data_IF_395192767031
#
_entry.id   IF_395192767031
#
_cell.length_a   1.000
_cell.length_b   1.000
_cell.length_c   1.000
_cell.angle_alpha   90.00
_cell.angle_beta   90.00
_cell.angle_gamma   90.00
#
_symmetry.space_group_name_H-M   'P 1'
#
loop_
_entity.id
_entity.type
_entity.pdbx_description
1 polymer ?
#
# COMPACT_ATOMS: atom_id res chain seq x y z
N UNK A 1 -15.60 5.38 -0.75
CA UNK A 1 -15.23 4.27 -0.05
C UNK A 1 -14.76 3.68 -1.68
N UNK A 2 -13.49 3.33 -2.48
CA UNK A 2 -12.99 2.85 -3.18
C UNK A 2 -13.07 0.78 -3.04
N UNK A 3 -13.85 0.08 -3.76
CA UNK A 3 -13.93 -0.80 -3.40
C UNK A 3 -13.45 -2.09 -4.60
N UNK A 4 -12.49 -2.90 -3.88
CA UNK A 4 -11.57 -3.92 -5.07
C UNK A 4 -12.24 -5.21 -5.17
N UNK A 5 -12.39 -6.17 -6.08
CA UNK A 5 -12.86 -6.87 -6.26
C UNK A 5 -11.73 -8.20 -6.39
N UNK A 6 -11.76 -8.98 -5.22
CA UNK A 6 -10.32 -10.23 -5.22
C UNK A 6 -10.95 -11.40 -5.42
N UNK A 7 -10.62 -12.72 -5.71
CA UNK A 7 -10.86 -13.69 -5.61
C UNK A 7 -9.98 -14.74 -4.65
N UNK A 8 -10.20 -15.07 -3.36
CA UNK A 8 -9.31 -15.52 -2.50
C UNK A 8 -8.51 -17.00 -3.08
N UNK A 9 -7.79 -17.03 -3.01
CA UNK A 9 -6.54 -17.51 -3.43
C UNK A 9 -6.05 -18.77 -2.44
N UNK A 10 -6.07 -18.56 -1.24
CA UNK A 10 -5.87 -19.30 -0.35
C UNK A 10 -5.68 -18.63 1.36
N UNK A 11 -5.22 -18.97 2.22
CA UNK A 11 -4.37 -18.56 3.39
C UNK A 11 -3.28 -19.24 3.78
N UNK A 12 -2.93 -19.01 4.49
CA UNK A 12 -1.35 -19.46 5.61
C UNK A 12 -2.09 -19.37 7.11
N UNK A 13 -1.12 -19.68 7.96
CA UNK A 13 -0.99 -18.87 9.84
C UNK A 13 -1.47 -17.47 9.78
N UNK A 14 -0.50 -16.65 9.13
CA UNK A 14 -0.76 -15.24 9.25
C UNK A 14 -1.49 -14.28 8.20
N UNK A 15 -1.59 -15.43 7.17
CA UNK A 15 -1.86 -13.96 5.84
C UNK A 15 -3.34 -14.90 4.88
N UNK A 16 -4.07 -14.15 4.70
CA UNK A 16 -4.95 -14.49 3.60
C UNK A 16 -4.74 -14.24 2.42
N UNK A 17 -4.40 -14.54 1.34
CA UNK A 17 -3.90 -14.82 0.07
C UNK A 17 -5.22 -14.40 -0.90
N UNK A 18 -4.89 -13.27 -1.53
CA UNK A 18 -6.73 -12.38 -2.35
C UNK A 18 -5.24 -12.66 -3.96
N UNK A 19 -6.05 -12.94 -4.76
CA UNK A 19 -5.88 -13.16 -6.21
C UNK A 19 -7.06 -11.75 -6.95
N UNK A 20 -6.33 -10.95 -7.37
CA UNK A 20 -6.87 -9.83 -7.82
C UNK A 20 -6.43 -9.57 -9.21
N UNK A 21 -7.05 -9.02 -10.29
CA UNK A 21 -7.00 -8.85 -11.52
C UNK A 21 -5.85 -7.80 -11.94
N UNK A 22 -4.74 -7.27 -12.46
CA UNK A 22 -3.99 -6.40 -13.06
C UNK A 22 -4.74 -5.13 -13.07
N UNK A 23 -5.71 -5.41 -14.09
CA UNK A 23 -6.32 -3.76 -14.42
C UNK A 23 -7.29 -3.07 -12.81
N UNK A 24 -7.92 -4.65 -12.55
CA UNK A 24 -8.72 -3.69 -11.29
C UNK A 24 -8.17 -2.95 -10.05
N UNK A 25 -6.75 -4.25 -9.71
CA UNK A 25 -5.76 -3.37 -8.99
C UNK A 25 -5.04 -2.12 -9.27
N UNK A 26 -4.86 -1.84 -10.37
CA UNK A 26 -4.49 -0.46 -10.79
C UNK A 26 -5.49 0.65 -10.93
N UNK A 27 -6.66 0.50 -11.12
CA UNK A 27 -7.83 1.15 -11.01
C UNK A 27 -7.82 1.59 -9.14
N UNK A 28 -8.00 0.40 -8.79
CA UNK A 28 -8.23 0.51 -7.50
C UNK A 28 -7.38 1.85 -6.47
N UNK A 29 -5.88 1.85 -6.79
CA UNK A 29 -4.89 2.46 -6.92
C UNK A 29 -4.72 3.72 -6.88
N UNK A 30 -5.23 3.49 -8.66
CA UNK A 30 -5.58 5.01 -9.01
C UNK A 30 -6.37 5.79 -7.62
N UNK A 31 -8.12 5.27 -8.29
CA UNK A 31 -8.73 5.81 -7.28
C UNK A 31 -8.61 6.18 -5.64
N UNK A 32 -7.31 5.36 -4.92
CA UNK A 32 -6.99 5.55 -3.87
C UNK A 32 -6.03 6.56 -3.66
N UNK A 33 -5.34 6.85 -4.75
CA UNK A 33 -4.56 7.96 -5.02
C UNK A 33 -3.10 7.26 -4.47
N UNK A 34 -3.06 6.25 -4.49
CA UNK A 34 -1.65 5.02 -4.13
C UNK A 34 -0.90 5.52 -5.29
N UNK A 35 -0.61 5.18 -6.74
CA UNK A 35 -0.16 5.97 -7.67
C UNK A 35 0.00 7.83 -8.28
N UNK A 36 -0.82 8.77 -7.15
CA UNK A 36 -0.34 9.92 -6.88
C UNK A 36 1.29 9.97 -6.74
N UNK A 37 2.05 11.21 -7.40
CA UNK A 37 3.31 11.32 -7.00
C UNK A 37 4.07 11.97 -6.11
N UNK A 38 2.68 12.30 -5.38
CA UNK A 38 3.40 13.41 -3.78
C UNK A 38 3.25 11.78 -3.07
N UNK A 39 2.63 10.77 -3.66
CA UNK A 39 2.51 9.40 -2.27
C UNK A 39 3.12 8.41 -2.66
N UNK A 40 4.04 8.77 -3.91
CA UNK A 40 5.60 7.96 -4.00
C UNK A 40 6.43 8.26 -3.61
N UNK A 41 6.63 9.53 -3.55
CA UNK A 41 7.77 10.42 -2.71
C UNK A 41 7.36 10.38 -1.38
N UNK A 42 6.02 10.23 -0.51
CA UNK A 42 6.27 10.13 0.68
C UNK A 42 6.56 8.22 1.02
N UNK A 43 6.25 7.86 -0.15
CA UNK A 43 7.36 6.55 0.26
C UNK A 43 8.42 6.32 0.20
N UNK A 44 9.03 6.70 -0.74
CA UNK A 44 10.34 7.12 -1.05
C UNK A 44 11.38 7.94 0.28
N UNK A 45 10.69 8.80 0.31
CA UNK A 45 11.08 9.57 1.77
C UNK A 45 11.15 8.44 3.16
N UNK A 46 10.45 7.89 3.34
CA UNK A 46 10.03 6.80 4.17
C UNK A 46 10.70 5.65 4.60
N UNK A 47 11.00 5.02 2.98
CA UNK A 47 11.98 4.12 2.81
C UNK A 47 13.59 4.56 3.23
N UNK A 48 13.94 6.10 2.53
CA UNK A 48 15.03 6.92 2.90
C UNK A 48 15.18 6.64 4.72
N UNK A 49 14.11 7.34 5.32
CA UNK A 49 14.88 7.54 6.60
C UNK A 49 14.60 6.44 7.60
N UNK A 50 14.39 5.41 6.86
CA UNK A 50 14.36 3.83 7.32
C UNK A 50 15.87 3.38 7.38
N UNK A 51 15.94 3.84 5.85
CA UNK A 51 17.39 2.69 5.86
C UNK A 51 18.53 4.33 6.36
N UNK A 52 18.18 5.22 6.45
CA UNK A 52 19.48 5.98 7.22
C UNK A 52 19.00 5.61 8.57
N UNK A 53 17.65 5.02 9.24
CA UNK A 53 18.00 4.60 11.22
C UNK A 53 17.62 5.79 11.53
N UNK A 54 17.15 6.82 10.96
CA UNK A 54 15.79 7.89 11.84
C UNK A 54 14.69 7.26 11.98
N UNK A 55 14.11 6.47 11.72
CA UNK A 55 13.05 5.60 12.20
C UNK A 55 13.09 3.98 12.32
N UNK A 56 13.31 3.46 13.78
CA UNK A 56 13.14 1.77 13.86
C UNK A 56 11.64 1.27 13.31
N UNK A 57 10.72 1.69 12.60
CA UNK A 57 9.59 1.23 12.06
C UNK A 57 8.81 1.45 11.02
N UNK A 58 8.51 0.81 9.97
CA UNK A 58 7.77 1.23 8.89
C UNK A 58 6.50 2.16 9.36
N UNK A 59 6.36 3.21 9.17
CA UNK A 59 5.17 3.54 9.73
C UNK A 59 3.70 3.26 8.75
N UNK A 60 2.41 2.97 9.37
CA UNK A 60 1.19 2.27 8.44
C UNK A 60 1.33 3.14 7.43
N UNK A 61 0.02 2.80 6.44
CA UNK A 61 -0.69 3.57 5.31
C UNK A 61 -1.38 4.35 6.10
N UNK A 62 -2.13 4.30 7.30
CA UNK A 62 -3.03 4.91 7.73
C UNK A 62 -2.04 6.26 8.37
N UNK A 63 -0.59 6.26 8.73
CA UNK A 63 -0.55 6.99 8.81
C UNK A 63 0.04 8.13 8.40
N UNK A 64 0.46 7.25 6.85
CA UNK A 64 1.00 8.51 5.92
C UNK A 64 0.18 9.31 5.35
N UNK A 65 -1.26 8.60 5.51
CA UNK A 65 -2.49 9.54 4.65
C UNK A 65 -3.27 10.20 5.95
N UNK A 66 -3.05 10.23 6.90
CA UNK A 66 -4.19 11.29 8.18
C UNK A 66 -3.19 12.39 8.19
N UNK A 67 -2.84 13.02 7.22
CA UNK A 67 -2.26 14.76 6.83
C UNK A 67 -3.12 15.33 6.64
#
# INVERSE_FOLDING_TARGET
MARLKAKRSGEDQEYVHLKIKKDDFEAFCSVAGLFKGSFVQTLKKSEKDLSEGRFTQRKSFEEIIAK
#
